data_IF_503066555889
#
_entry.id   IF_503066555889
#
_cell.length_a   1.000
_cell.length_b   1.000
_cell.length_c   1.000
_cell.angle_alpha   90.00
_cell.angle_beta   90.00
_cell.angle_gamma   90.00
#
_symmetry.space_group_name_H-M   'P 1'
#
loop_
_entity.id
_entity.type
_entity.pdbx_description
1 polymer ?
#
# COMPACT_ATOMS: atom_id res chain seq x y z
N UNK A 1 -36.22 -17.10 -17.15
CA UNK A 1 -36.49 -16.30 -15.96
C UNK A 1 -37.71 -15.16 -15.41
N UNK A 2 -37.73 -15.31 -14.49
CA UNK A 2 -38.63 -14.78 -13.99
C UNK A 2 -39.14 -13.72 -14.58
N UNK A 3 -40.30 -12.80 -14.70
CA UNK A 3 -40.51 -11.44 -14.85
C UNK A 3 -40.00 -10.57 -14.32
N UNK A 4 -39.16 -9.73 -14.46
CA UNK A 4 -38.76 -8.45 -13.70
C UNK A 4 -39.57 -6.81 -13.82
N UNK A 5 -40.37 -6.69 -12.76
CA UNK A 5 -40.41 -4.89 -13.11
C UNK A 5 -39.44 -4.16 -13.87
N UNK A 6 -40.00 -3.47 -14.76
CA UNK A 6 -39.44 -2.51 -15.56
C UNK A 6 -38.76 -1.59 -14.83
N UNK A 7 -37.27 -0.92 -14.45
CA UNK A 7 -36.80 -0.21 -14.19
C UNK A 7 -37.09 1.42 -14.88
N UNK A 8 -37.56 2.65 -14.03
CA UNK A 8 -38.02 3.74 -15.17
C UNK A 8 -36.83 4.59 -14.44
N UNK A 9 -35.75 4.66 -15.22
CA UNK A 9 -34.78 6.34 -15.13
C UNK A 9 -35.75 7.36 -15.52
N UNK A 10 -35.40 8.34 -14.73
CA UNK A 10 -35.10 9.73 -14.64
C UNK A 10 -34.83 10.21 -15.97
N UNK A 11 -35.46 11.25 -17.40
CA UNK A 11 -34.20 11.77 -18.16
C UNK A 11 -32.94 12.33 -17.41
N UNK A 12 -33.31 13.25 -16.33
CA UNK A 12 -32.07 13.77 -15.42
C UNK A 12 -31.43 12.88 -15.00
N UNK A 13 -31.34 11.69 -14.61
CA UNK A 13 -30.08 10.71 -14.32
C UNK A 13 -29.95 9.35 -15.17
N UNK A 14 -30.54 9.81 -16.42
CA UNK A 14 -29.90 9.09 -17.85
C UNK A 14 -29.08 9.87 -18.40
N UNK A 15 -29.51 10.95 -18.46
CA UNK A 15 -28.65 12.39 -19.28
C UNK A 15 -26.85 12.25 -18.54
N UNK A 16 -27.41 12.62 -16.73
CA UNK A 16 -25.81 12.31 -15.75
C UNK A 16 -25.39 11.26 -16.29
N UNK A 17 -25.95 10.11 -16.25
CA UNK A 17 -24.64 8.82 -16.72
C UNK A 17 -24.50 8.56 -17.98
N UNK A 18 -24.99 9.46 -19.14
CA UNK A 18 -24.39 9.35 -20.46
C UNK A 18 -23.12 10.43 -20.33
N UNK A 19 -23.62 11.82 -19.78
CA UNK A 19 -22.31 12.81 -19.63
C UNK A 19 -21.06 12.53 -18.71
N UNK A 20 -21.45 10.96 -17.53
CA UNK A 20 -20.17 10.52 -16.75
C UNK A 20 -19.43 9.66 -17.52
N UNK A 21 -20.32 8.74 -18.37
CA UNK A 21 -19.47 8.07 -19.44
C UNK A 21 -18.78 8.80 -20.48
N UNK A 22 -18.86 9.92 -21.00
CA UNK A 22 -18.40 10.87 -21.93
C UNK A 22 -17.01 11.23 -20.92
N UNK A 23 -17.23 11.74 -20.15
CA UNK A 23 -16.34 12.55 -19.09
C UNK A 23 -14.96 11.55 -18.72
N UNK A 24 -15.51 10.52 -18.00
CA UNK A 24 -14.70 9.52 -17.33
C UNK A 24 -13.80 8.61 -19.25
N UNK A 25 -14.82 8.52 -20.12
CA UNK A 25 -14.62 7.68 -21.31
C UNK A 25 -13.24 8.97 -21.81
N UNK A 26 -13.08 10.25 -22.15
CA UNK A 26 -12.46 11.10 -22.55
C UNK A 26 -11.04 11.63 -21.50
N UNK A 27 -11.26 11.42 -19.83
CA UNK A 27 -10.31 11.00 -19.19
C UNK A 27 -9.47 10.07 -19.02
N UNK A 28 -9.89 8.74 -19.28
CA UNK A 28 -9.27 7.73 -18.84
C UNK A 28 -7.86 7.29 -20.58
N UNK A 29 -8.35 8.26 -21.61
CA UNK A 29 -7.53 8.47 -22.52
C UNK A 29 -5.86 8.72 -22.00
N UNK A 30 -5.76 9.37 -21.26
CA UNK A 30 -4.73 9.92 -20.38
C UNK A 30 -3.79 8.92 -19.65
N UNK A 31 -4.31 7.63 -19.67
CA UNK A 31 -3.50 7.03 -19.63
C UNK A 31 -2.46 6.40 -20.22
N UNK A 32 -2.67 6.72 -21.46
CA UNK A 32 -1.53 6.58 -22.87
C UNK A 32 -0.33 7.52 -22.68
N UNK A 33 -0.34 8.48 -21.72
CA UNK A 33 0.81 9.21 -21.69
C UNK A 33 1.41 8.76 -20.55
N UNK A 34 1.99 7.52 -20.99
CA UNK A 34 2.87 6.98 -19.92
C UNK A 34 4.37 7.95 -19.67
N UNK A 35 4.72 8.05 -18.49
CA UNK A 35 6.00 8.74 -17.88
C UNK A 35 6.60 7.18 -17.30
N UNK A 36 6.00 6.75 -16.64
CA UNK A 36 6.92 5.68 -16.04
C UNK A 36 5.71 4.47 -15.51
N UNK A 37 6.15 3.64 -15.04
CA UNK A 37 5.04 2.23 -14.04
C UNK A 37 4.62 2.61 -12.48
N UNK A 38 5.39 3.58 -12.00
CA UNK A 38 4.37 4.01 -10.53
C UNK A 38 3.75 5.24 -11.19
N UNK A 39 3.80 5.97 -11.98
CA UNK A 39 2.43 6.76 -12.45
C UNK A 39 1.08 6.45 -13.26
N UNK A 40 1.76 5.27 -14.14
CA UNK A 40 0.58 4.36 -14.55
C UNK A 40 -0.14 3.65 -13.14
N UNK A 41 0.48 2.90 -12.47
CA UNK A 41 -0.26 2.69 -11.24
C UNK A 41 -0.83 3.76 -10.27
N UNK A 42 -0.81 4.69 -10.35
CA UNK A 42 -0.96 5.76 -9.47
C UNK A 42 -2.08 6.24 -10.14
N UNK A 43 -2.30 6.36 -11.47
CA UNK A 43 -3.04 7.00 -12.58
C UNK A 43 -4.22 5.87 -12.36
N UNK A 44 -4.58 4.32 -12.61
CA UNK A 44 -5.27 3.49 -12.26
C UNK A 44 -5.82 3.59 -11.36
N UNK A 45 -4.88 3.22 -10.32
CA UNK A 45 -6.06 3.37 -8.82
C UNK A 45 -6.41 4.58 -8.41
N UNK A 46 -6.17 5.89 -8.71
CA UNK A 46 -6.46 6.95 -8.21
C UNK A 46 -7.72 7.06 -9.08
N UNK A 47 -8.06 6.33 -10.47
CA UNK A 47 -8.94 6.70 -11.57
C UNK A 47 -9.93 5.81 -11.15
N UNK A 48 -9.39 4.77 -10.90
CA UNK A 48 -11.07 3.13 -10.39
C UNK A 48 -11.50 3.77 -8.93
N UNK A 49 -10.70 4.42 -7.82
CA UNK A 49 -11.26 4.58 -6.63
C UNK A 49 -12.19 6.47 -7.05
N UNK A 50 -12.33 6.46 -7.84
CA UNK A 50 -13.75 7.81 -8.55
C UNK A 50 -14.92 7.14 -7.69
N UNK A 51 -15.33 8.14 -6.77
CA UNK A 51 -17.08 8.24 -6.80
C UNK A 51 -17.56 9.28 -7.12
N UNK A 52 -18.99 8.52 -7.82
CA UNK A 52 -18.94 6.96 -8.19
C UNK A 52 -17.78 6.81 -9.25
N UNK A 53 -17.80 5.57 -8.73
CA UNK A 53 -16.93 4.77 -9.83
C UNK A 53 -17.32 4.56 -11.05
N UNK A 54 -16.06 4.25 -12.21
CA UNK A 54 -16.49 4.85 -13.38
C UNK A 54 -17.37 3.34 -13.85
N UNK A 55 -17.81 4.13 -14.77
CA UNK A 55 -19.22 3.10 -15.35
C UNK A 55 -18.42 2.06 -16.21
N UNK A 56 -18.97 0.37 -16.40
CA UNK A 56 -18.68 -0.88 -16.85
C UNK A 56 -17.74 -0.47 -17.93
N UNK A 57 -18.36 0.23 -18.85
CA UNK A 57 -17.68 0.36 -20.45
C UNK A 57 -16.08 1.41 -20.45
N UNK A 58 -16.15 2.28 -19.54
CA UNK A 58 -14.67 2.80 -19.21
C UNK A 58 -13.78 2.05 -18.85
N UNK A 59 -14.38 1.39 -17.48
CA UNK A 59 -13.48 0.22 -16.87
C UNK A 59 -12.83 -0.50 -17.91
N UNK A 60 -13.61 -0.95 -18.76
CA UNK A 60 -13.50 -1.91 -19.66
C UNK A 60 -12.17 -1.61 -20.75
N UNK A 61 -12.75 -0.18 -21.07
CA UNK A 61 -11.96 0.36 -22.24
C UNK A 61 -10.79 0.87 -21.56
N UNK A 62 -10.46 1.13 -20.43
CA UNK A 62 -9.02 1.38 -19.67
C UNK A 62 -8.23 -0.19 -19.44
N UNK A 63 -8.78 -1.16 -19.16
CA UNK A 63 -8.32 -2.83 -19.38
C UNK A 63 -8.17 -2.71 -20.69
N UNK A 64 -8.58 -2.45 -22.02
CA UNK A 64 -8.17 -2.71 -23.49
C UNK A 64 -6.63 -1.72 -23.41
N UNK A 65 -6.87 -0.52 -22.90
CA UNK A 65 -5.62 0.37 -23.37
C UNK A 65 -4.66 -0.19 -22.80
N UNK A 66 -4.49 -1.29 -21.58
CA UNK A 66 -3.59 -1.52 -20.78
C UNK A 66 -2.93 -3.58 -22.05
N UNK A 67 -3.75 -3.64 -21.85
CA UNK A 67 -3.43 -5.18 -22.83
C UNK A 67 -3.60 -5.49 -23.90
N UNK A 68 -3.82 -4.30 -24.64
CA UNK A 68 -4.15 -5.03 -26.23
C UNK A 68 -3.24 -5.60 -27.05
N UNK A 69 -3.50 -6.51 -27.47
CA UNK A 69 -2.52 -7.44 -28.37
C UNK A 69 -1.03 -7.66 -27.63
N UNK A 70 -1.21 -8.61 -26.58
CA UNK A 70 0.12 -8.20 -25.98
C UNK A 70 1.22 -7.02 -25.50
N UNK A 71 0.98 -6.15 -26.40
CA UNK A 71 1.07 -4.85 -26.15
C UNK A 71 0.68 -3.79 -24.80
N UNK A 72 1.37 -3.17 -24.23
CA UNK A 72 1.07 -2.11 -22.88
C UNK A 72 1.10 -0.76 -23.50
N UNK A 73 -0.12 -0.32 -23.59
CA UNK A 73 -0.64 0.89 -23.93
C UNK A 73 -0.06 1.37 -25.29
N UNK A 74 -0.29 0.20 -26.05
CA UNK A 74 0.27 -0.08 -27.73
C UNK A 74 1.10 0.72 -28.65
N UNK A 75 2.75 0.58 -27.23
CA UNK A 75 3.49 0.41 -27.99
C UNK A 75 4.79 0.16 -26.58
N UNK A 76 4.37 -0.57 -26.02
CA UNK A 76 5.25 -0.64 -24.81
C UNK A 76 5.41 -2.50 -24.78
N UNK A 77 6.53 -3.07 -24.54
CA UNK A 77 6.58 -4.54 -24.05
C UNK A 77 6.27 -4.69 -22.89
N UNK A 78 5.68 -5.84 -22.23
CA UNK A 78 5.87 -6.24 -20.75
C UNK A 78 7.19 -6.36 -20.23
N UNK A 79 8.11 -6.74 -20.84
CA UNK A 79 9.46 -6.13 -20.42
C UNK A 79 10.36 -4.85 -20.31
N UNK A 80 9.49 -4.29 -20.99
CA UNK A 80 10.23 -3.09 -21.17
C UNK A 80 9.15 -1.95 -19.48
N UNK A 81 7.94 -2.34 -19.64
CA UNK A 81 7.67 -1.90 -18.42
C UNK A 81 7.99 -2.57 -16.48
N UNK A 82 8.20 -4.18 -16.71
CA UNK A 82 8.72 -4.65 -15.45
C UNK A 82 10.38 -4.01 -15.33
N UNK A 83 10.98 -3.48 -16.60
CA UNK A 83 12.46 -3.34 -15.88
C UNK A 83 12.44 -1.33 -15.74
N UNK A 84 11.58 -1.18 -16.32
CA UNK A 84 11.18 0.53 -15.90
C UNK A 84 10.70 0.45 -14.08
N UNK A 85 10.13 -0.51 -13.93
CA UNK A 85 9.36 -0.44 -12.30
C UNK A 85 10.82 -0.78 -11.54
N UNK A 86 11.40 -1.90 -12.05
CA UNK A 86 12.19 -2.24 -11.65
C UNK A 86 13.47 -1.18 -10.86
N UNK A 87 14.05 -0.82 -12.25
CA UNK A 87 14.95 0.70 -12.27
C UNK A 87 14.11 1.65 -11.25
N UNK A 88 13.05 1.85 -11.30
CA UNK A 88 12.40 2.53 -9.81
C UNK A 88 12.58 2.24 -8.45
N UNK A 89 12.76 1.15 -8.13
CA UNK A 89 12.08 0.21 -7.47
C UNK A 89 13.66 -0.20 -6.59
N UNK A 90 14.51 -0.90 -7.01
CA UNK A 90 15.14 -1.97 -6.65
C UNK A 90 16.76 -2.18 -7.39
N UNK A 91 16.75 -1.11 -8.33
CA UNK A 91 17.96 -1.68 -9.68
C UNK A 91 18.23 -1.07 -10.51
N UNK A 92 18.21 0.49 -9.38
CA UNK A 92 18.33 2.13 -10.65
C UNK A 92 20.01 1.57 -10.91
N UNK A 93 19.89 2.12 -12.06
CA UNK A 93 20.75 2.17 -13.81
C UNK A 93 21.77 0.40 -13.21
N UNK A 94 21.43 -0.54 -12.93
CA UNK A 94 21.84 -1.23 -12.61
C UNK A 94 22.69 -2.28 -13.92
N UNK A 95 23.77 -3.03 -14.12
CA UNK A 95 23.98 -3.63 -15.12
C UNK A 95 22.75 -5.00 -15.10
N UNK A 96 22.45 -5.09 -14.02
CA UNK A 96 21.42 -6.19 -14.16
C UNK A 96 20.06 -6.21 -15.24
N UNK A 97 19.94 -4.89 -15.83
CA UNK A 97 19.02 -4.31 -16.50
C UNK A 97 19.84 -4.47 -18.13
N UNK A 98 20.83 -4.26 -17.95
CA UNK A 98 21.54 -3.79 -19.50
C UNK A 98 21.28 -4.72 -20.08
N UNK A 99 20.83 -4.36 -21.45
CA UNK A 99 20.39 -4.80 -23.14
C UNK A 99 21.71 -5.52 -23.40
N UNK A 100 22.68 -5.18 -23.77
CA UNK A 100 23.60 -5.56 -23.98
C UNK A 100 24.11 -6.98 -23.74
N UNK A 101 22.98 -7.30 -22.10
CA UNK A 101 23.85 -8.75 -21.64
C UNK A 101 23.04 -9.73 -22.56
N UNK A 102 22.00 -9.58 -23.31
CA UNK A 102 21.50 -10.33 -24.10
C UNK A 102 21.98 -10.88 -25.07
N UNK A 103 22.54 -10.06 -25.63
CA UNK A 103 23.47 -10.22 -27.02
C UNK A 103 24.70 -11.08 -26.53
N UNK A 104 25.28 -11.63 -25.63
CA UNK A 104 26.15 -12.48 -25.06
C UNK A 104 25.53 -14.01 -24.95
N UNK A 105 26.45 -14.85 -26.43
CA UNK A 105 25.99 -15.89 -26.14
C UNK A 105 27.29 -16.96 -25.61
N UNK A 106 27.90 -16.10 -25.18
CA UNK A 106 29.37 -16.81 -24.42
C UNK A 106 28.88 -17.31 -23.01
N UNK A 107 28.68 -18.84 -23.22
CA UNK A 107 28.05 -19.44 -21.77
C UNK A 107 28.94 -19.34 -20.73
N UNK A 108 30.17 -19.19 -20.84
CA UNK A 108 31.29 -18.39 -19.93
C UNK A 108 31.21 -17.19 -19.26
N UNK A 109 30.81 -16.60 -19.74
CA UNK A 109 30.32 -15.01 -19.57
C UNK A 109 29.29 -14.88 -18.11
N UNK A 110 29.76 -14.27 -17.32
CA UNK A 110 28.34 -14.09 -16.62
C UNK A 110 27.38 -13.11 -16.68
N UNK A 111 27.75 -12.24 -17.41
CA UNK A 111 26.23 -11.77 -18.52
C UNK A 111 25.30 -12.09 -19.27
N UNK A 112 25.72 -13.66 -19.58
CA UNK A 112 25.11 -14.92 -20.42
C UNK A 112 24.31 -15.31 -19.10
N UNK A 113 24.54 -15.46 -17.81
CA UNK A 113 23.89 -16.04 -16.83
C UNK A 113 22.92 -14.91 -16.67
N UNK A 114 23.30 -13.64 -16.25
CA UNK A 114 22.93 -12.83 -15.78
C UNK A 114 21.48 -12.10 -16.61
N UNK A 115 21.61 -12.40 -17.77
CA UNK A 115 20.85 -12.20 -18.99
C UNK A 115 19.63 -13.82 -18.97
N UNK A 116 20.06 -14.45 -19.10
CA UNK A 116 19.13 -16.13 -18.84
C UNK A 116 18.48 -15.99 -17.35
N UNK A 117 18.99 -15.53 -16.24
CA UNK A 117 18.41 -15.28 -14.53
C UNK A 117 17.19 -14.09 -14.90
N UNK A 118 17.66 -13.08 -15.30
CA UNK A 118 16.91 -12.08 -15.17
C UNK A 118 15.47 -12.47 -16.16
N UNK A 119 15.98 -12.98 -17.53
CA UNK A 119 14.40 -13.21 -18.13
C UNK A 119 14.01 -14.13 -17.72
N UNK A 120 14.21 -15.21 -17.15
CA UNK A 120 13.05 -16.22 -15.95
C UNK A 120 12.81 -15.57 -14.71
N UNK A 121 13.23 -14.55 -13.97
CA UNK A 121 12.25 -13.73 -13.24
C UNK A 121 11.45 -12.50 -14.09
N UNK A 122 11.54 -12.16 -14.97
CA UNK A 122 10.57 -11.38 -15.93
C UNK A 122 9.14 -12.09 -16.01
N UNK A 123 9.38 -13.37 -16.89
CA UNK A 123 8.57 -14.94 -17.01
C UNK A 123 7.51 -14.88 -15.55
N UNK A 124 7.95 -15.17 -14.75
CA UNK A 124 7.63 -15.68 -13.65
C UNK A 124 6.86 -14.12 -13.02
N UNK A 125 7.43 -13.13 -12.96
CA UNK A 125 6.91 -11.49 -12.51
C UNK A 125 5.68 -11.12 -13.53
N UNK A 126 5.89 -11.26 -14.78
CA UNK A 126 4.90 -10.86 -15.54
C UNK A 126 3.52 -10.78 -15.48
N UNK A 127 2.94 -11.93 -15.13
CA UNK A 127 1.63 -12.75 -15.13
C UNK A 127 1.15 -11.83 -13.40
N UNK A 128 1.65 -12.10 -12.42
CA UNK A 128 1.38 -11.06 -11.01
C UNK A 128 1.45 -9.63 -11.35
N UNK A 129 2.32 -8.89 -11.50
CA UNK A 129 2.63 -7.52 -12.07
C UNK A 129 1.63 -6.92 -12.99
N UNK A 130 0.90 -7.48 -14.12
CA UNK A 130 0.06 -7.43 -14.91
C UNK A 130 -1.10 -7.74 -13.95
N UNK A 131 -1.19 -8.32 -13.20
CA UNK A 131 -2.99 -8.50 -12.65
C UNK A 131 -2.89 -7.56 -11.56
N UNK A 132 -1.99 -6.94 -10.75
CA UNK A 132 -2.21 -5.57 -10.63
C UNK A 132 -2.84 -4.21 -10.97
N UNK A 133 -2.52 -4.34 -12.08
CA UNK A 133 -3.51 -3.13 -13.25
C UNK A 133 -4.44 -3.99 -13.60
N UNK A 134 -4.91 -5.08 -13.92
CA UNK A 134 -6.06 -5.91 -14.31
C UNK A 134 -6.47 -6.23 -13.17
N UNK A 135 -6.23 -6.04 -11.70
CA UNK A 135 -7.56 -6.02 -11.06
C UNK A 135 -8.22 -4.99 -10.28
N UNK A 136 -7.12 -4.28 -10.49
CA UNK A 136 -7.47 -2.46 -10.03
C UNK A 136 -8.67 -2.11 -11.13
N UNK A 137 -9.22 -2.88 -12.46
CA UNK A 137 -9.80 -2.34 -13.68
C UNK A 137 -11.50 -3.19 -12.78
N UNK A 138 -11.33 -3.44 -12.06
CA UNK A 138 -12.50 -4.23 -11.32
C UNK A 138 -13.45 -3.63 -10.47
N UNK A 139 -14.88 -3.85 -10.55
CA UNK A 139 -15.51 -2.90 -8.88
C UNK A 139 -14.85 -3.52 -8.02
N UNK A 140 -15.29 -2.46 -6.95
CA UNK A 140 -14.22 -2.44 -5.55
C UNK A 140 -14.31 -4.05 -4.97
N UNK A 141 -15.82 -4.29 -4.65
CA UNK A 141 -15.96 -5.59 -3.94
C UNK A 141 -14.99 -6.90 -4.93
N UNK A 142 -14.62 -7.02 -5.97
CA UNK A 142 -14.03 -8.12 -7.09
C UNK A 142 -12.68 -7.53 -6.64
N UNK A 143 -12.17 -6.45 -6.65
CA UNK A 143 -10.96 -5.83 -6.40
C UNK A 143 -10.27 -6.70 -4.89
N UNK A 144 -10.80 -6.50 -3.98
CA UNK A 144 -10.65 -7.01 -2.52
C UNK A 144 -10.31 -8.61 -2.66
N UNK A 145 -11.84 -9.09 -3.79
CA UNK A 145 -11.88 -10.72 -3.50
C UNK A 145 -10.31 -11.48 -4.07
N UNK A 146 -10.30 -10.53 -5.45
CA UNK A 146 -8.79 -11.28 -6.04
C UNK A 146 -8.07 -11.35 -5.64
N UNK A 147 -7.68 -10.32 -4.85
CA UNK A 147 -6.37 -9.65 -3.80
C UNK A 147 -6.35 -10.48 -3.19
N UNK A 148 -7.42 -11.03 -2.39
CA UNK A 148 -6.85 -12.49 -1.36
C UNK A 148 -6.67 -13.53 -1.89
N UNK A 149 -7.23 -13.56 -3.35
CA UNK A 149 -6.61 -15.10 -4.18
C UNK A 149 -5.04 -14.82 -4.51
N UNK A 150 -5.05 -13.95 -5.15
CA UNK A 150 -3.38 -13.48 -5.87
C UNK A 150 -2.31 -13.05 -4.98
N UNK A 151 -2.44 -12.97 -3.92
CA UNK A 151 -1.77 -12.79 -2.53
C UNK A 151 -0.70 -13.71 -2.90
N UNK A 152 -1.32 -15.20 -2.38
CA UNK A 152 0.06 -16.38 -2.85
C UNK A 152 0.79 -16.76 -3.30
N UNK A 153 0.56 -15.94 -4.72
CA UNK A 153 1.14 -16.05 -6.27
C UNK A 153 2.50 -14.90 -5.81
N UNK A 154 2.17 -13.75 -5.06
CA UNK A 154 3.39 -12.83 -4.73
C UNK A 154 4.44 -13.50 -3.71
N UNK A 155 3.88 -14.22 -2.76
CA UNK A 155 4.56 -14.90 -1.68
C UNK A 155 5.59 -16.06 -2.57
N UNK A 156 4.90 -17.19 -3.65
CA UNK A 156 5.88 -17.69 -3.79
C UNK A 156 6.86 -17.28 -5.01
N UNK A 157 6.44 -15.89 -5.65
CA UNK A 157 6.86 -15.09 -6.38
C UNK A 157 8.38 -14.53 -5.90
N UNK A 158 8.13 -14.15 -4.40
CA UNK A 158 9.23 -13.87 -3.86
C UNK A 158 10.16 -15.11 -3.69
N UNK A 159 9.79 -15.87 -3.15
CA UNK A 159 10.99 -17.44 -2.75
C UNK A 159 11.81 -17.75 -4.40
N UNK A 160 10.90 -17.78 -5.08
CA UNK A 160 11.66 -17.61 -6.17
C UNK A 160 12.50 -16.84 -6.77
N UNK A 161 12.29 -15.45 -6.75
CA UNK A 161 13.01 -14.09 -6.75
C UNK A 161 14.22 -14.24 -5.94
N UNK A 162 14.05 -14.94 -4.70
CA UNK A 162 15.20 -15.06 -3.61
C UNK A 162 16.53 -16.12 -4.16
N UNK A 163 15.78 -17.50 -4.81
CA UNK A 163 16.56 -18.05 -5.31
C UNK A 163 17.64 -17.86 -6.58
N UNK A 164 16.86 -16.80 -7.34
CA UNK A 164 17.20 -15.81 -8.49
C UNK A 164 18.77 -15.24 -8.00
N UNK A 165 18.41 -14.19 -7.01
CA UNK A 165 18.74 -13.19 -6.17
C UNK A 165 20.67 -13.91 -6.03
N UNK A 166 19.74 -15.11 -5.39
CA UNK A 166 21.29 -15.78 -5.06
C UNK A 166 22.25 -16.01 -6.02
N UNK A 167 21.95 -16.76 -7.31
CA UNK A 167 22.59 -17.10 -8.35
C UNK A 167 23.59 -15.79 -8.88
N UNK A 168 22.52 -14.52 -9.01
CA UNK A 168 22.83 -13.32 -9.40
C UNK A 168 24.49 -13.15 -8.44
N UNK A 169 24.01 -13.02 -7.57
CA UNK A 169 25.00 -12.34 -6.65
C UNK A 169 25.92 -13.06 -6.58
N UNK A 170 26.22 -14.51 -6.95
CA UNK A 170 27.71 -14.95 -7.64
C UNK A 170 28.23 -14.58 -8.40
N UNK A 171 27.37 -14.27 -9.62
CA UNK A 171 27.69 -14.19 -10.84
C UNK A 171 27.94 -12.44 -10.82
N UNK A 172 27.53 -11.98 -10.38
CA UNK A 172 28.18 -10.43 -9.91
C UNK A 172 29.31 -10.11 -9.30
N UNK A 173 29.57 -10.97 -8.44
CA UNK A 173 30.36 -10.81 -7.18
C UNK A 173 30.00 -9.67 -6.52
N UNK A 174 28.77 -9.71 -5.79
CA UNK A 174 28.12 -8.72 -5.32
C UNK A 174 28.97 -8.37 -3.94
N UNK A 175 29.09 -7.46 -3.52
CA UNK A 175 29.91 -7.28 -2.05
C UNK A 175 28.67 -6.74 -1.19
N UNK A 176 28.90 -7.68 0.31
CA UNK A 176 27.52 -7.57 1.19
C UNK A 176 27.65 -6.31 1.78
N UNK A 177 26.55 -5.67 2.25
CA UNK A 177 26.58 -4.32 2.78
C UNK A 177 26.94 -5.10 4.58
N UNK A 178 27.84 -3.91 4.88
CA UNK A 178 27.74 -4.38 6.58
C UNK A 178 26.65 -3.50 7.16
N UNK A 179 25.95 -4.26 7.80
CA UNK A 179 24.85 -3.48 8.82
C UNK A 179 24.93 -3.90 10.15
N UNK A 180 25.02 -2.57 11.04
CA UNK A 180 25.32 -2.60 12.04
C UNK A 180 23.43 -3.10 12.61
N UNK A 181 23.36 -4.21 13.74
CA UNK A 181 22.27 -4.07 14.25
C UNK A 181 21.66 -4.06 15.58
N UNK A 182 20.78 -3.40 15.71
CA UNK A 182 20.57 -2.41 17.11
C UNK A 182 20.77 -3.58 18.14
N UNK A 183 20.49 -4.90 17.96
CA UNK A 183 20.96 -6.12 18.85
C UNK A 183 22.19 -6.15 19.26
N UNK A 184 22.50 -6.64 17.71
CA UNK A 184 23.99 -7.75 17.89
C UNK A 184 25.26 -6.53 17.80
N UNK A 185 26.21 -6.85 18.63
CA UNK A 185 27.35 -6.15 18.11
C UNK A 185 28.68 -6.25 17.65
N UNK A 186 28.02 -7.23 16.47
CA UNK A 186 29.17 -7.25 15.23
C UNK A 186 28.19 -7.39 14.40
N UNK A 187 28.80 -6.40 13.06
CA UNK A 187 27.95 -5.78 11.72
C UNK A 187 27.66 -7.11 11.10
N UNK A 188 26.34 -7.64 10.88
CA UNK A 188 26.23 -8.70 9.24
C UNK A 188 25.93 -8.07 8.11
N UNK A 189 26.47 -9.15 7.30
CA UNK A 189 26.60 -9.11 6.19
C UNK A 189 25.39 -8.64 5.46
N UNK A 190 24.94 -8.01 4.47
CA UNK A 190 24.01 -7.92 4.48
C UNK A 190 23.90 -7.76 2.52
N UNK A 191 23.25 -8.77 1.49
CA UNK A 191 23.14 -8.13 0.35
C UNK A 191 21.98 -7.39 -0.21
N UNK A 192 21.56 -6.80 -1.12
CA UNK A 192 20.87 -6.28 -1.74
C UNK A 192 19.17 -6.93 -2.02
N UNK A 193 19.22 -8.23 -2.59
CA UNK A 193 18.46 -9.37 -3.28
C UNK A 193 17.31 -8.47 -3.56
N UNK A 194 17.92 -7.90 -4.89
CA UNK A 194 16.97 -6.77 -5.64
C UNK A 194 15.56 -7.45 -6.07
N UNK A 195 15.74 -8.34 -6.69
CA UNK A 195 14.24 -9.05 -7.28
C UNK A 195 12.91 -9.49 -6.13
N UNK A 196 13.63 -9.99 -4.79
CA UNK A 196 12.74 -10.38 -3.94
C UNK A 196 12.32 -9.43 -3.40
N UNK A 197 13.51 -8.40 -3.15
CA UNK A 197 13.32 -7.02 -2.63
C UNK A 197 12.18 -6.25 -3.26
N UNK A 198 12.13 -6.39 -4.52
CA UNK A 198 10.53 -5.86 -5.52
C UNK A 198 9.27 -6.45 -4.96
N UNK A 199 9.77 -8.19 -5.14
CA UNK A 199 8.49 -8.93 -5.02
C UNK A 199 7.51 -8.35 -3.71
N UNK A 200 8.78 -8.28 -2.48
CA UNK A 200 8.18 -8.48 -1.08
C UNK A 200 7.61 -7.00 -0.91
N UNK A 201 8.38 -5.51 -1.58
CA UNK A 201 7.24 -4.37 -1.32
C UNK A 201 5.79 -4.61 -2.01
N UNK A 202 6.02 -5.06 -2.89
CA UNK A 202 4.09 -5.19 -3.98
C UNK A 202 3.36 -6.21 -2.65
N UNK A 203 3.98 -7.52 -2.10
CA UNK A 203 3.53 -8.25 -1.61
C UNK A 203 2.66 -7.45 -0.32
N UNK A 204 4.09 -6.56 0.61
CA UNK A 204 3.17 -5.70 1.41
C UNK A 204 2.10 -5.06 0.75
N UNK A 205 2.61 -4.40 0.26
CA UNK A 205 1.36 -3.16 -0.42
C UNK A 205 0.10 -3.81 -0.97
N UNK A 206 0.07 -5.22 -1.40
CA UNK A 206 -1.34 -5.52 -1.39
C UNK A 206 -1.72 -6.36 -0.53
N UNK A 207 -1.34 -7.03 0.87
CA UNK A 207 -1.59 -7.17 2.02
C UNK A 207 -2.48 -5.99 2.90
N UNK A 208 -1.37 -4.91 2.97
CA UNK A 208 -2.26 -3.40 3.21
C UNK A 208 -3.38 -3.37 2.33
N UNK A 209 -3.51 -3.46 1.23
CA UNK A 209 -4.51 -2.84 0.64
C UNK A 209 -5.77 -3.82 1.02
N UNK A 210 -5.55 -5.26 0.81
CA UNK A 210 -6.79 -6.05 1.53
C UNK A 210 -7.43 -5.61 2.80
N UNK A 211 -6.36 -4.93 3.73
CA UNK A 211 -7.02 -4.78 4.89
C UNK A 211 -7.52 -3.41 4.57
N UNK A 212 -7.11 -2.51 3.99
CA UNK A 212 -7.79 -0.85 3.64
C UNK A 212 -9.30 -1.19 2.79
N UNK A 213 -9.31 -1.92 2.19
CA UNK A 213 -10.55 -2.57 1.15
C UNK A 213 -11.70 -2.78 2.06
N UNK A 214 -11.13 -3.56 2.74
CA UNK A 214 -11.85 -3.97 4.24
C UNK A 214 -12.68 -3.08 5.09
N UNK A 215 -11.84 -1.61 5.44
CA UNK A 215 -12.92 -0.46 5.65
C UNK A 215 -13.62 0.41 4.46
N UNK A 216 -12.85 0.33 3.51
CA UNK A 216 -13.70 0.72 2.46
C UNK A 216 -14.93 0.18 1.95
N UNK A 217 -15.42 -1.14 2.42
CA UNK A 217 -16.32 -2.00 1.75
C UNK A 217 -17.00 -2.43 3.03
N UNK A 218 -17.28 -1.91 4.36
CA UNK A 218 -17.50 -1.83 5.59
C UNK A 218 -17.39 -3.68 5.80
N UNK A 219 -16.47 -4.12 5.51
CA UNK A 219 -16.66 -5.97 6.09
C UNK A 219 -16.15 -5.70 7.35
N UNK A 220 -15.75 -5.08 8.29
CA UNK A 220 -15.01 -4.99 9.69
C UNK A 220 -16.50 -4.34 10.74
N UNK A 221 -16.48 -5.11 11.25
CA UNK A 221 -17.54 -4.76 12.52
C UNK A 221 -16.89 -3.63 13.22
N UNK A 222 -18.00 -2.70 14.17
CA UNK A 222 -17.45 -1.67 14.87
C UNK A 222 -16.21 -2.50 15.67
N UNK A 223 -16.50 -3.11 16.82
CA UNK A 223 -15.86 -3.98 17.54
C UNK A 223 -14.67 -4.64 16.91
N UNK A 224 -13.92 -4.69 15.75
CA UNK A 224 -13.58 -5.39 14.85
C UNK A 224 -12.12 -4.26 14.95
N UNK A 225 -13.04 -3.04 14.65
CA UNK A 225 -11.74 -1.95 14.19
C UNK A 225 -10.91 -1.68 14.45
N UNK A 226 -10.39 -1.39 15.96
CA UNK A 226 -9.60 -1.59 16.45
C UNK A 226 -8.21 -2.30 16.43
N UNK A 227 -9.03 -3.63 16.27
CA UNK A 227 -7.63 -5.22 15.61
C UNK A 227 -7.57 -4.78 14.12
N UNK A 228 -7.95 -4.76 13.00
CA UNK A 228 -7.60 -4.56 11.71
C UNK A 228 -6.93 -3.12 11.66
N UNK A 229 -6.63 -1.76 12.46
CA UNK A 229 -5.74 -0.96 12.32
C UNK A 229 -4.62 -1.04 12.91
N UNK A 230 -4.58 -2.07 14.10
CA UNK A 230 -3.60 -2.96 14.79
C UNK A 230 -2.56 -3.86 13.27
N UNK A 231 -3.83 -4.10 12.69
CA UNK A 231 -2.94 -5.29 11.64
C UNK A 231 -2.49 -4.56 10.92
N UNK A 232 -3.29 -3.24 10.22
CA UNK A 232 -2.75 -2.57 8.85
C UNK A 232 -1.43 -1.54 9.32
N UNK A 233 -1.32 -1.36 10.86
CA UNK A 233 -0.03 -0.67 11.90
C UNK A 233 1.38 -1.59 11.58
N UNK A 234 1.04 -3.02 11.92
CA UNK A 234 1.67 -4.39 12.02
C UNK A 234 2.38 -4.57 10.50
N UNK A 235 1.48 -4.18 9.64
CA UNK A 235 1.96 -4.54 8.09
C UNK A 235 2.80 -3.25 7.59
N UNK A 236 2.39 -1.89 8.32
CA UNK A 236 2.97 -0.45 7.69
C UNK A 236 4.45 -0.66 8.35
N UNK A 237 4.96 -1.18 9.47
CA UNK A 237 6.07 -0.82 9.92
C UNK A 237 6.76 -2.66 9.02
N UNK A 238 6.63 -3.10 8.73
CA UNK A 238 7.11 -4.23 7.82
C UNK A 238 7.52 -3.09 6.37
N UNK A 239 6.38 -2.51 6.19
CA UNK A 239 6.63 -1.81 4.61
C UNK A 239 7.65 -0.35 4.96
N UNK A 240 7.69 -0.30 6.41
CA UNK A 240 8.62 1.04 6.66
C UNK A 240 10.25 0.63 6.45
N UNK A 241 10.02 -0.20 7.31
CA UNK A 241 11.30 -1.37 7.72
C UNK A 241 12.01 -1.80 6.28
N UNK A 242 11.58 -2.20 5.24
CA UNK A 242 11.83 -2.77 3.85
C UNK A 242 11.88 -1.66 3.04
N UNK A 243 11.24 -0.41 3.01
CA UNK A 243 11.75 0.68 2.24
C UNK A 243 12.56 1.64 2.82
N UNK A 244 13.06 1.27 4.00
CA UNK A 244 14.48 1.98 4.58
C UNK A 244 15.46 1.19 4.15
N UNK A 245 15.61 -0.82 4.01
CA UNK A 245 16.70 -1.22 3.51
C UNK A 245 16.39 -0.93 1.91
N UNK A 246 15.48 -0.90 1.06
CA UNK A 246 15.89 -0.30 -0.09
C UNK A 246 16.15 0.80 -0.25
N UNK A 247 15.92 2.07 0.45
CA UNK A 247 16.62 3.05 0.18
C UNK A 247 18.29 3.08 1.09
N UNK A 248 18.79 2.28 2.00
CA UNK A 248 20.23 2.02 1.92
C UNK A 248 21.01 1.81 1.16
N UNK A 249 20.68 0.49 -0.03
CA UNK A 249 21.43 0.33 -1.02
C UNK A 249 21.51 1.23 -2.25
N UNK A 250 20.28 1.62 -2.61
CA UNK A 250 19.39 3.15 -3.46
C UNK A 250 21.07 4.54 -3.32
N UNK A 251 20.95 4.46 -1.74
CA UNK A 251 21.87 5.57 -1.54
C UNK A 251 23.36 4.94 -1.27
N UNK A 252 23.81 3.71 -1.71
CA UNK A 252 25.48 3.24 -1.52
C UNK A 252 25.42 3.50 -2.79
N UNK A 253 24.41 2.86 -3.79
CA UNK A 253 24.33 2.82 -4.99
C UNK A 253 24.70 4.38 -6.16
N UNK A 254 24.14 5.14 -5.23
CA UNK A 254 24.60 6.50 -5.77
C UNK A 254 25.74 7.42 -4.93
N UNK A 255 26.47 6.85 -4.10
CA UNK A 255 27.49 6.84 -3.67
C UNK A 255 28.87 6.22 -4.39
N UNK A 256 28.68 4.82 -4.90
CA UNK A 256 29.39 4.10 -5.56
C UNK A 256 29.56 5.05 -6.98
N UNK A 257 28.02 5.77 -7.69
CA UNK A 257 28.33 6.30 -8.77
C UNK A 257 29.05 7.20 -8.96
N UNK A 258 28.70 8.05 -8.07
CA UNK A 258 29.70 9.35 -7.85
C UNK A 258 31.23 9.60 -7.43
N UNK A 259 31.62 8.14 -6.88
CA UNK A 259 33.16 7.83 -6.98
C UNK A 259 33.39 7.30 -8.17
N UNK A 260 32.85 6.99 -9.23
CA UNK A 260 33.59 6.02 -10.09
C UNK A 260 32.34 6.68 -11.39
N UNK A 261 33.02 8.36 -12.02
CA UNK A 261 31.88 8.91 -12.70
C UNK A 261 32.07 7.93 -14.08
N UNK A 262 31.56 7.71 -14.67
CA UNK A 262 31.44 6.88 -16.28
C UNK A 262 31.20 7.73 -16.84
N UNK A 263 32.63 8.27 -17.54
CA UNK A 263 33.23 9.48 -18.73
C UNK A 263 32.39 8.99 -20.05
N UNK A 264 31.26 8.09 -20.16
CA UNK A 264 30.28 8.38 -21.54
C UNK A 264 29.14 7.70 -20.83
N UNK A 265 28.54 7.93 -19.49
CA UNK A 265 27.23 8.50 -19.51
C UNK A 265 26.39 9.52 -19.81
N UNK A 266 25.70 9.55 -21.15
CA UNK A 266 24.77 10.74 -21.45
C UNK A 266 23.91 11.32 -20.51
N UNK A 267 24.03 11.32 -18.78
CA UNK A 267 23.05 11.12 -17.59
C UNK A 267 21.95 10.81 -17.63
N UNK A 268 21.52 9.76 -18.48
CA UNK A 268 20.95 8.51 -18.24
C UNK A 268 20.80 7.69 -17.30
N UNK A 269 21.91 7.30 -15.97
CA UNK A 269 22.29 6.56 -14.87
C UNK A 269 21.78 7.01 -13.88
N UNK A 270 22.28 8.85 -13.86
CA UNK A 270 21.72 9.80 -12.68
C UNK A 270 20.74 10.34 -12.70
N UNK A 271 19.72 10.31 -13.75
CA UNK A 271 18.40 10.18 -13.80
C UNK A 271 17.71 9.08 -13.82
N UNK A 272 18.09 7.85 -13.65
CA UNK A 272 17.16 6.79 -13.09
C UNK A 272 17.81 6.86 -11.49
N UNK A 273 18.89 6.90 -10.61
CA UNK A 273 19.11 7.41 -9.80
C UNK A 273 18.69 8.12 -8.35
N UNK A 274 18.19 9.43 -9.24
CA UNK A 274 17.50 10.33 -8.59
C UNK A 274 16.19 10.17 -8.61
N UNK A 275 15.54 9.46 -9.69
CA UNK A 275 14.10 8.78 -9.66
C UNK A 275 13.92 7.47 -8.66
N UNK A 276 14.59 6.98 -8.28
CA UNK A 276 14.82 5.71 -7.33
C UNK A 276 14.89 6.54 -5.89
N UNK A 277 15.77 7.57 -5.54
CA UNK A 277 15.76 8.56 -4.63
C UNK A 277 14.85 8.74 -4.55
N UNK A 278 13.86 9.48 -5.72
CA UNK A 278 12.67 10.21 -5.01
C UNK A 278 11.19 9.29 -4.98
N UNK A 279 11.11 8.29 -5.06
CA UNK A 279 10.44 6.70 -4.73
C UNK A 279 10.86 5.92 -3.73
N UNK A 280 11.97 6.13 -2.84
CA UNK A 280 12.32 5.95 -1.89
C UNK A 280 11.95 6.54 -0.63
N UNK A 281 11.98 7.94 -0.75
CA UNK A 281 11.34 9.51 -0.57
C UNK A 281 9.76 8.87 -0.17
N UNK A 282 9.49 8.91 -1.17
CA UNK A 282 7.51 8.91 -1.44
C UNK A 282 7.44 7.56 -0.51
N UNK A 283 7.74 5.86 -0.84
CA UNK A 283 7.63 4.82 0.03
C UNK A 283 7.76 4.96 1.60
N UNK A 284 8.67 5.30 1.61
CA UNK A 284 9.23 5.81 3.31
C UNK A 284 7.56 6.57 3.58
N UNK A 285 7.87 8.04 3.09
CA UNK A 285 6.56 8.69 4.06
C UNK A 285 5.30 8.15 3.70
N UNK A 286 5.00 7.26 2.79
CA UNK A 286 3.55 7.13 2.97
C UNK A 286 3.31 5.36 3.56
N UNK A 287 4.66 4.67 3.81
CA UNK A 287 4.44 4.10 4.77
C UNK A 287 4.61 4.11 6.44
N UNK A 288 5.02 5.17 6.60
CA UNK A 288 5.46 5.90 7.84
C UNK A 288 3.83 6.78 8.10
N UNK A 289 3.18 7.21 7.33
CA UNK A 289 1.71 8.11 7.31
C UNK A 289 0.83 6.60 7.58
N UNK A 290 0.58 5.86 6.96
CA UNK A 290 -0.08 4.71 7.04
C UNK A 290 0.34 3.91 8.81
N UNK A 291 1.46 3.92 8.81
CA UNK A 291 1.68 2.99 10.32
C UNK A 291 1.13 4.01 11.39
N UNK A 292 1.54 5.39 11.30
CA UNK A 292 1.31 6.08 12.72
C UNK A 292 -0.23 6.78 12.57
N UNK A 293 -0.99 6.77 11.32
CA UNK A 293 -2.50 6.88 11.42
C UNK A 293 -3.20 5.86 12.20
N UNK A 294 -2.75 4.12 11.64
CA UNK A 294 -3.03 3.69 11.72
C UNK A 294 -3.28 2.97 12.94
N UNK A 295 -2.30 3.29 13.76
CA UNK A 295 -1.88 3.49 15.26
C UNK A 295 -2.24 4.05 16.06
N UNK A 296 -2.59 5.87 15.89
CA UNK A 296 -3.73 6.57 16.30
C UNK A 296 -4.83 5.54 16.33
N UNK A 297 -5.45 5.07 15.03
CA UNK A 297 -6.67 5.04 15.05
C UNK A 297 -7.29 3.74 15.82
N UNK A 298 -5.90 3.07 15.66
CA UNK A 298 -6.14 1.66 16.66
C UNK A 298 -6.37 2.20 18.61
N UNK A 299 -5.45 2.66 18.80
CA UNK A 299 -5.21 3.52 20.36
C UNK A 299 -6.98 3.98 20.61
N UNK A 300 -7.48 4.47 19.66
CA UNK A 300 -8.50 5.29 20.07
C UNK A 300 -9.67 4.55 20.17
N UNK A 301 -9.74 3.42 19.30
CA UNK A 301 -10.89 2.30 19.36
C UNK A 301 -10.73 1.39 20.14
N UNK A 302 -9.49 1.25 20.91
CA UNK A 302 -9.25 0.54 22.15
C UNK A 302 -9.81 1.31 23.39
N UNK A 303 -9.76 2.87 23.38
CA UNK A 303 -9.83 3.52 24.50
C UNK A 303 -11.34 3.92 24.56
N UNK A 304 -12.29 3.62 23.48
CA UNK A 304 -13.67 3.81 22.91
C UNK A 304 -14.25 2.63 23.72
N UNK A 305 -13.54 1.00 22.87
CA UNK A 305 -14.12 0.22 24.17
C UNK A 305 -13.91 -0.33 25.64
N UNK A 306 -12.96 -0.24 25.99
CA UNK A 306 -12.61 -0.14 27.59
C UNK A 306 -13.26 1.23 27.80
N UNK A 307 -13.95 2.37 27.38
CA UNK A 307 -14.87 3.20 28.24
C UNK A 307 -16.31 2.71 27.60
N UNK A 308 -16.70 1.69 27.32
CA UNK A 308 -17.67 1.36 27.27
C UNK A 308 -18.30 2.07 25.91
N UNK A 309 -18.01 2.64 24.95
CA UNK A 309 -18.48 3.53 24.21
C UNK A 309 -18.53 3.03 23.06
N UNK A 310 -18.02 1.57 22.98
CA UNK A 310 -18.17 0.55 21.87
C UNK A 310 -18.48 -0.61 21.97
N UNK A 311 -19.60 -1.33 22.14
CA UNK A 311 -19.92 -2.36 22.92
C UNK A 311 -19.78 -3.65 21.86
N UNK A 312 -19.50 -4.65 21.93
CA UNK A 312 -19.04 -5.74 20.94
C UNK A 312 -20.47 -6.24 21.06
N UNK A 313 -21.45 -6.71 20.17
CA UNK A 313 -22.54 -7.74 20.13
C UNK A 313 -22.74 -8.61 20.71
N UNK A 314 -23.49 -9.43 21.36
CA UNK A 314 -23.16 -10.72 21.81
C UNK A 314 -23.58 -11.52 20.45
N UNK A 315 -22.21 -12.59 20.47
CA UNK A 315 -22.23 -13.71 19.44
C UNK A 315 -22.53 -15.11 20.04
N UNK A 316 -23.71 -15.72 20.40
CA UNK A 316 -23.84 -16.83 21.07
C UNK A 316 -22.93 -18.31 19.84
N UNK A 317 -23.32 -18.44 18.88
CA UNK A 317 -22.53 -19.66 18.30
C UNK A 317 -21.14 -19.07 17.34
N UNK A 318 -20.20 -18.22 18.26
CA UNK A 318 -18.79 -17.55 17.79
C UNK A 318 -18.35 -17.53 18.43
N UNK A 319 -16.99 -17.54 18.80
CA UNK A 319 -15.31 -16.93 19.50
C UNK A 319 -14.82 -16.38 18.93
N UNK A 320 -13.84 -15.18 20.08
CA UNK A 320 -12.91 -14.40 19.31
C UNK A 320 -11.84 -15.09 18.37
N UNK A 321 -11.66 -16.24 18.71
CA UNK A 321 -10.53 -16.99 17.96
C UNK A 321 -11.03 -17.72 16.69
N UNK A 322 -12.06 -18.20 16.42
CA UNK A 322 -12.81 -18.99 15.56
C UNK A 322 -13.18 -17.36 14.21
N UNK A 323 -13.63 -15.96 15.11
CA UNK A 323 -13.45 -15.09 14.39
C UNK A 323 -12.04 -14.50 13.64
N UNK A 324 -11.06 -14.12 14.58
CA UNK A 324 -10.05 -13.97 14.27
C UNK A 324 -9.25 -15.01 12.95
N UNK A 325 -9.56 -16.37 13.37
CA UNK A 325 -9.31 -17.39 11.98
C UNK A 325 -9.85 -16.89 10.79
N UNK A 326 -11.26 -16.44 10.89
CA UNK A 326 -11.90 -16.24 9.79
C UNK A 326 -11.71 -15.09 8.98
N UNK A 327 -10.94 -14.37 9.90
CA UNK A 327 -10.96 -13.01 9.24
C UNK A 327 -9.47 -12.31 8.77
N UNK A 328 -8.33 -13.25 9.42
CA UNK A 328 -7.17 -13.15 9.32
C UNK A 328 -6.89 -14.33 7.83
N UNK A 329 -7.70 -15.36 7.47
CA UNK A 329 -7.91 -16.45 6.24
C UNK A 329 -7.12 -15.61 5.17
N UNK A 330 -7.13 -14.70 4.47
CA UNK A 330 -6.46 -14.36 3.57
C UNK A 330 -5.20 -14.32 3.69
N UNK A 331 -4.21 -14.21 4.83
CA UNK A 331 -3.43 -14.21 4.85
C UNK A 331 -2.40 -14.96 5.54
N UNK A 332 -3.22 -16.37 5.78
CA UNK A 332 -2.57 -17.84 6.32
C UNK A 332 -1.49 -18.36 5.34
N UNK A 333 -1.10 -18.23 4.46
CA UNK A 333 -0.27 -18.47 3.28
C UNK A 333 0.41 -17.93 3.09
N UNK A 334 0.78 -17.21 4.48
CA UNK A 334 1.85 -16.09 3.87
C UNK A 334 3.42 -16.31 4.87
N UNK A 335 4.56 -16.69 4.54
CA UNK A 335 5.37 -16.63 5.84
C UNK A 335 6.06 -15.74 6.04
N UNK A 336 6.22 -14.36 5.28
CA UNK A 336 6.94 -13.61 6.00
C UNK A 336 6.38 -11.99 5.36
N UNK A 337 5.66 -11.11 6.36
CA UNK A 337 5.48 -11.08 7.93
C UNK A 337 4.60 -12.52 8.10
N UNK A 338 5.05 -13.04 9.34
CA UNK A 338 4.13 -14.52 9.71
C UNK A 338 2.71 -13.87 10.27
N UNK A 339 1.85 -14.43 10.01
CA UNK A 339 0.76 -13.57 10.55
C UNK A 339 0.47 -14.15 11.68
N UNK A 340 0.41 -12.70 13.22
CA UNK A 340 0.34 -13.06 14.26
C UNK A 340 -0.16 -13.63 14.90
N UNK A 341 -0.21 -14.57 15.78
CA UNK A 341 -0.96 -15.86 16.91
C UNK A 341 -2.49 -15.02 16.99
N UNK A 342 -3.57 -15.79 17.65
CA UNK A 342 -4.65 -15.00 18.15
C UNK A 342 -3.84 -14.33 19.50
N UNK A 343 -2.68 -14.77 20.23
CA UNK A 343 -2.71 -14.35 21.55
C UNK A 343 -1.97 -12.66 21.24
N UNK A 344 -0.98 -13.32 20.44
CA UNK A 344 -0.41 -11.84 20.11
C UNK A 344 -1.34 -10.36 19.34
N UNK A 345 -2.13 -11.21 18.67
CA UNK A 345 -3.51 -10.55 18.11
C UNK A 345 -4.18 -9.20 19.29
N UNK A 346 -4.66 -10.51 20.68
CA UNK A 346 -5.42 -10.02 21.63
C UNK A 346 -4.81 -9.27 22.52
N UNK A 347 -3.41 -9.35 22.88
CA UNK A 347 -2.22 -8.83 23.73
C UNK A 347 -1.97 -7.53 22.59
N UNK A 348 -1.98 -7.50 21.58
CA UNK A 348 -1.94 -5.81 21.13
C UNK A 348 -3.30 -5.09 21.18
N UNK A 349 -3.92 -5.52 21.44
CA UNK A 349 -5.67 -4.97 20.82
C UNK A 349 -5.96 -5.00 22.13
N UNK A 350 -5.63 -5.40 23.20
CA UNK A 350 -6.17 -4.90 24.56
C UNK A 350 -5.20 -4.35 25.61
N UNK A 351 -4.05 -4.43 24.60
CA UNK A 351 -2.74 -3.61 25.40
C UNK A 351 -2.93 -3.65 27.14
N UNK A 352 -3.30 -4.61 27.83
CA UNK A 352 -3.60 -4.95 29.04
C UNK A 352 -2.65 -3.99 30.05
N UNK A 353 -1.16 -3.94 29.84
CA UNK A 353 -0.15 -3.32 30.37
C UNK A 353 -0.26 -1.35 30.75
N UNK A 354 -0.82 -1.15 29.66
CA UNK A 354 -1.30 0.50 29.44
C UNK A 354 -2.76 1.11 30.03
N UNK A 355 -2.08 2.32 30.76
CA UNK A 355 -3.55 2.84 30.57
C UNK A 355 -4.46 3.79 29.89
N UNK A 356 -5.43 3.66 29.86
CA UNK A 356 -6.38 4.42 28.69
C UNK A 356 -5.77 5.88 28.41
N UNK A 357 -5.64 6.75 29.36
CA UNK A 357 -4.83 7.58 29.52
C UNK A 357 -3.22 7.54 28.53
N UNK A 358 -2.91 6.94 28.88
CA UNK A 358 -1.39 6.57 28.26
C UNK A 358 -1.71 5.46 26.97
N UNK A 359 -2.28 5.50 26.37
CA UNK A 359 -2.95 4.86 25.08
C UNK A 359 -2.96 6.14 23.99
N UNK A 360 -4.23 7.24 25.02
CA UNK A 360 -4.83 8.41 24.27
C UNK A 360 -3.77 9.18 24.12
N UNK A 361 -2.60 9.57 25.27
CA UNK A 361 -0.97 10.13 24.60
C UNK A 361 -0.22 9.22 23.23
N UNK A 362 -0.28 7.89 23.58
CA UNK A 362 0.79 7.26 22.68
C UNK A 362 -0.01 8.02 21.08
N UNK A 363 -1.68 7.85 21.06
CA UNK A 363 -2.27 7.99 19.59
C UNK A 363 -2.22 9.39 19.51
N UNK A 364 -2.27 10.20 19.94
CA UNK A 364 -1.51 12.06 19.84
C UNK A 364 -0.45 12.17 19.74
N UNK A 365 0.61 11.21 19.95
CA UNK A 365 2.19 11.53 19.76
C UNK A 365 1.94 10.86 17.58
N UNK A 366 1.25 9.55 18.01
CA UNK A 366 0.90 8.96 16.43
C UNK A 366 0.28 9.86 15.22
N UNK A 367 -0.37 10.29 15.70
CA UNK A 367 -1.32 11.51 14.56
C UNK A 367 -0.75 12.29 14.68
N UNK A 368 0.09 13.03 15.82
CA UNK A 368 0.89 14.10 15.26
C UNK A 368 2.30 13.92 14.17
N UNK A 369 2.41 12.66 14.20
CA UNK A 369 3.21 12.06 13.06
C UNK A 369 3.06 12.27 11.75
N UNK A 370 2.19 11.60 11.44
CA UNK A 370 0.99 11.22 10.33
C UNK A 370 0.42 12.64 9.57
N UNK A 371 -0.11 13.32 10.22
CA UNK A 371 -0.12 14.81 10.26
C UNK A 371 0.81 15.65 9.57
N UNK A 372 2.34 15.57 9.88
CA UNK A 372 3.34 15.81 9.22
C UNK A 372 3.50 15.29 8.35
N UNK A 373 3.58 14.34 7.89
CA UNK A 373 3.78 13.34 6.91
C UNK A 373 2.80 13.78 5.66
N UNK A 374 1.47 13.77 6.11
CA UNK A 374 0.50 13.67 5.13
C UNK A 374 0.64 15.43 4.46
N UNK A 375 1.45 16.12 5.75
CA UNK A 375 1.21 17.52 5.39
C UNK A 375 2.52 17.74 3.84
N UNK A 376 3.53 17.04 4.61
CA UNK A 376 4.46 16.55 3.21
C UNK A 376 4.21 16.12 2.27
N UNK A 377 3.62 14.96 2.32
CA UNK A 377 3.02 14.65 0.97
C UNK A 377 2.10 15.04 0.23
N UNK A 378 0.99 16.16 0.75
CA UNK A 378 0.43 17.06 -0.46
C UNK A 378 0.83 18.11 -0.93
N UNK A 379 2.17 18.44 -0.86
CA UNK A 379 2.95 19.52 -0.93
C UNK A 379 4.23 18.68 -2.42
N UNK A 380 4.43 17.41 -2.47
CA UNK A 380 4.81 16.89 -2.90
C UNK A 380 4.98 17.01 -4.54
N UNK A 381 5.46 17.40 -5.68
CA UNK A 381 5.05 17.33 -6.80
C UNK A 381 5.29 16.35 -7.71
N UNK A 382 4.29 16.54 -8.92
CA UNK A 382 4.09 15.59 -9.62
C UNK A 382 4.81 14.28 -9.61
N UNK A 383 5.94 14.67 -10.50
CA UNK A 383 7.34 14.00 -10.40
C UNK A 383 7.69 13.03 -9.36
N UNK A 384 7.64 13.79 -7.93
CA UNK A 384 8.30 13.03 -6.97
C UNK A 384 7.07 12.29 -6.17
N UNK A 385 5.84 12.59 -6.46
CA UNK A 385 4.76 11.51 -5.96
C UNK A 385 4.52 10.83 -6.75
N UNK A 386 5.02 10.44 -8.33
CA UNK A 386 5.13 9.62 -9.04
C UNK A 386 2.87 9.98 -9.41
N UNK A 387 2.63 10.76 -9.58
CA UNK A 387 1.09 10.83 -9.97
C UNK A 387 1.23 11.97 -11.48
N UNK A 388 1.99 11.95 -12.37
CA UNK A 388 1.70 12.24 -13.65
C UNK A 388 0.48 12.04 -13.67
N UNK A 389 -0.21 12.61 -14.40
CA UNK A 389 -1.48 12.45 -15.55
C UNK A 389 -2.92 12.37 -14.33
N UNK A 390 -2.33 12.19 -12.85
CA UNK A 390 -3.35 12.20 -12.01
C UNK A 390 -3.45 12.91 -10.60
N UNK A 391 -2.30 13.70 -10.48
CA UNK A 391 -1.51 14.57 -9.67
C UNK A 391 -3.07 15.60 -8.48
N UNK A 392 -4.09 15.58 -9.49
CA UNK A 392 -4.67 16.73 -8.52
C UNK A 392 -6.12 15.30 -7.80
N UNK A 393 -6.16 14.42 -8.53
CA UNK A 393 -6.75 13.56 -7.40
C UNK A 393 -5.86 12.90 -5.93
N UNK A 394 -4.87 12.31 -7.11
CA UNK A 394 -3.58 12.02 -5.88
C UNK A 394 -3.79 13.09 -4.39
N UNK A 395 -3.77 14.32 -4.98
CA UNK A 395 -3.33 15.63 -4.18
C UNK A 395 -4.38 15.77 -3.11
N UNK A 396 -5.85 15.30 -3.92
CA UNK A 396 -7.24 15.65 -3.22
C UNK A 396 -7.43 14.11 -2.42
N UNK A 397 -6.91 12.98 -2.75
CA UNK A 397 -6.88 11.58 -1.62
C UNK A 397 -5.94 11.97 -0.15
N UNK A 398 -4.68 12.44 -0.71
CA UNK A 398 -4.20 12.90 0.57
C UNK A 398 -4.02 13.99 0.98
N UNK A 399 -5.36 14.81 0.86
CA UNK A 399 -5.31 16.11 1.67
C UNK A 399 -6.96 15.38 2.26
N UNK A 400 -7.85 14.14 1.59
CA UNK A 400 -9.16 13.45 2.41
C UNK A 400 -8.01 13.14 3.63
N UNK A 401 -6.96 12.12 3.65
CA UNK A 401 -6.62 11.24 4.78
C UNK A 401 -5.74 12.73 5.62
N UNK A 402 -5.14 13.56 5.20
CA UNK A 402 -4.59 14.56 6.01
C UNK A 402 -6.03 15.16 6.76
N UNK A 403 -6.91 15.47 6.57
CA UNK A 403 -8.41 15.74 7.36
C UNK A 403 -8.73 14.61 8.36
N UNK A 404 -9.06 13.33 7.68
CA UNK A 404 -9.18 12.32 8.44
C UNK A 404 -7.71 11.96 10.01
N UNK A 405 -6.58 12.32 9.37
CA UNK A 405 -5.83 12.84 10.81
C UNK A 405 -5.93 13.95 11.50
N UNK A 406 -6.04 14.86 11.39
CA UNK A 406 -6.76 16.09 11.58
C UNK A 406 -8.14 16.05 12.57
N UNK A 407 -8.71 15.03 12.10
CA UNK A 407 -10.03 14.79 12.80
C UNK A 407 -10.11 13.60 14.10
N UNK A 408 -9.11 12.89 13.84
CA UNK A 408 -8.44 11.63 14.62
C UNK A 408 -8.10 12.43 16.01
N UNK A 409 -7.30 13.21 15.43
CA UNK A 409 -6.69 14.22 16.86
C UNK A 409 -7.52 14.80 17.57
N UNK A 410 -8.36 15.79 16.83
CA UNK A 410 -10.06 16.31 17.83
C UNK A 410 -10.58 15.28 18.71
N UNK A 411 -10.42 14.19 17.94
CA UNK A 411 -11.30 12.11 18.88
C UNK A 411 -11.06 12.29 19.71
N UNK A 412 -9.53 11.88 19.72
CA UNK A 412 -8.35 11.36 20.96
C UNK A 412 -8.96 12.97 21.99
N UNK A 413 -8.57 14.07 21.74
CA UNK A 413 -8.02 15.18 22.77
C UNK A 413 -9.79 15.56 23.05
N UNK A 414 -10.69 14.59 22.50
CA UNK A 414 -12.12 15.05 23.50
C UNK A 414 -12.58 14.08 24.53
N UNK A 415 -12.08 12.99 24.00
CA UNK A 415 -11.99 11.58 24.80
C UNK A 415 -11.17 11.82 25.70
N UNK A 416 -9.77 12.13 25.99
CA UNK A 416 -9.00 12.99 26.97
C UNK A 416 -9.75 14.09 27.97
N UNK A 417 -10.28 14.86 27.24
CA UNK A 417 -10.63 16.15 28.28
C UNK A 417 -12.41 15.67 28.69
N UNK A 418 -12.99 14.63 28.37
CA UNK A 418 -14.15 14.34 28.82
C UNK A 418 -13.76 13.31 30.49
N UNK A 419 -12.33 12.53 29.89
CA UNK A 419 -11.84 11.81 31.70
C UNK A 419 -10.95 12.22 32.70
N UNK A 420 -10.72 13.85 31.84
CA UNK A 420 -10.31 14.72 32.93
C UNK A 420 -11.25 15.34 33.68
N UNK A 421 -12.80 15.58 33.79
CA UNK A 421 -13.74 16.19 33.93
C UNK A 421 -14.66 15.13 34.58
N UNK A 422 -14.37 14.06 34.67
CA UNK A 422 -15.26 12.57 35.39
C UNK A 422 -14.37 11.81 35.98
N UNK A 423 -15.56 10.64 36.30
CA UNK A 423 -14.45 9.65 36.97
C UNK A 423 -14.68 8.80 36.09
N UNK A 424 -13.97 7.21 36.23
CA UNK A 424 -13.07 6.45 35.47
C UNK A 424 -14.27 5.52 34.54
N UNK A 425 -14.90 5.98 35.14
CA UNK A 425 -16.51 4.95 34.59
C UNK A 425 -17.26 5.32 33.20
N UNK A 426 -17.68 4.41 33.19
CA UNK A 426 -18.06 4.58 31.25
C UNK A 426 -19.41 5.99 31.74
N UNK A 427 -20.39 5.42 32.89
CA UNK A 427 -21.64 5.68 32.84
C UNK A 427 -21.64 7.41 33.44
N UNK A 428 -20.08 8.01 33.69
CA UNK A 428 -20.79 9.12 33.99
C UNK A 428 -19.47 9.75 32.91
N UNK A 429 -19.36 9.51 31.68
CA UNK A 429 -18.77 10.13 30.62
C UNK A 429 -19.91 10.43 30.03
N UNK A 430 -20.24 11.77 29.78
CA UNK A 430 -21.31 12.62 28.84
C UNK A 430 -20.97 12.70 27.29
N UNK A 431 -20.42 11.51 26.99
CA UNK A 431 -20.21 11.80 25.62
C UNK A 431 -20.45 10.20 24.75
N UNK A 432 -20.54 10.20 23.89
CA UNK A 432 -21.03 9.33 22.75
C UNK A 432 -20.43 9.50 21.57
N UNK A 433 -19.53 7.88 21.08
CA UNK A 433 -19.03 7.92 19.77
C UNK A 433 -20.24 7.68 18.89
N UNK A 434 -20.20 7.92 17.50
CA UNK A 434 -20.70 8.10 16.70
C UNK A 434 -20.17 7.51 15.65
N UNK A 435 -20.10 6.26 15.09
CA UNK A 435 -18.77 5.92 14.10
C UNK A 435 -19.87 6.06 12.41
N UNK A 436 -19.35 6.77 11.95
CA UNK A 436 -19.32 7.40 10.45
C UNK A 436 -19.09 5.97 9.70
N UNK A 437 -20.04 5.19 8.35
CA UNK A 437 -19.79 4.70 7.05
C UNK A 437 -18.38 5.49 6.40
N UNK A 438 -18.12 4.71 5.31
CA UNK A 438 -17.05 5.36 4.81
C UNK A 438 -17.19 6.41 3.84
N UNK A 439 -18.86 6.35 2.76
CA UNK A 439 -19.04 7.39 2.79
C UNK A 439 -19.39 8.92 3.51
N UNK A 440 -19.36 8.70 4.90
CA UNK A 440 -19.26 10.13 5.57
C UNK A 440 -18.22 10.28 6.42
N UNK A 441 -17.09 9.90 5.90
CA UNK A 441 -15.97 10.43 6.38
C UNK A 441 -14.51 11.01 4.78
N UNK A 442 -14.11 11.79 5.74
CA UNK A 442 -12.93 12.34 4.51
C UNK A 442 -12.15 11.25 3.81
N UNK A 443 -11.91 10.23 4.24
CA UNK A 443 -11.01 8.98 3.44
C UNK A 443 -11.97 7.81 3.72
N UNK A 444 -11.67 7.11 2.40
CA UNK A 444 -12.53 5.93 2.93
C UNK A 444 -11.93 5.20 3.46
N UNK A 445 -11.07 4.88 4.33
CA UNK A 445 -9.79 3.65 4.81
C UNK A 445 -9.76 4.36 6.15
N UNK A 446 -9.89 5.64 6.73
CA UNK A 446 -9.77 5.99 7.39
C UNK A 446 -10.84 6.51 8.09
N UNK A 447 -11.95 5.56 9.70
CA UNK A 447 -13.15 5.46 10.48
C UNK A 447 -12.51 6.00 11.30
N UNK A 448 -12.79 7.81 11.15
CA UNK A 448 -12.80 8.07 12.34
C UNK A 448 -13.97 8.31 12.99
N UNK A 449 -14.28 8.00 14.42
CA UNK A 449 -15.68 8.57 15.22
C UNK A 449 -15.54 10.04 15.55
N UNK A 450 -16.92 9.85 15.78
CA UNK A 450 -17.56 11.29 15.65
C UNK A 450 -17.61 11.45 17.36
N UNK A 451 -16.85 12.15 18.70
CA UNK A 451 -17.42 12.66 19.29
C UNK A 451 -18.30 13.38 19.92
N UNK A 452 -19.47 12.96 20.30
CA UNK A 452 -20.96 13.81 20.30
C UNK A 452 -21.09 14.56 22.19
N UNK A 453 -21.16 14.78 22.69
CA UNK A 453 -21.55 15.32 24.38
C UNK A 453 -22.90 14.72 24.24
N UNK A 454 -23.22 14.04 25.16
CA UNK A 454 -24.33 13.85 25.76
C UNK A 454 -25.01 14.61 26.83
N UNK A 455 -26.00 15.05 26.64
CA UNK A 455 -26.49 15.89 27.98
C UNK A 455 -26.87 15.67 29.31
#
# INVERSE_FOLDING_TARGET
>A
MPPRPIVQLSFDDAFGHLSRLCKDGSEVVGVLDYTDSQCLQTFVASFQAKKPQPLVYVRTLLQTFLFNAMEILGSMSIRQLLDDDFSIISLPASPLLDRDNDDIEAVHDPRFAIAEQMELFRQRAAQPFLDILRTACQNRCRVRRTLCHIIRDWENLQVDAEEIDQVLQVKTNERPMMQQSAADLEPVESYALPLSSWAYLYKLRQMELIVQLGFELEMYQMDELAGMYWYLNHLARFRLQHSERIKSFVVRRVEEARSQPRKHDNGKADEQLQRSLAFTRLSLLDAAVTWELSDALCCLYIALRRLGLIVAPPRPYSNDKLRFELRMKPFAPIGFPALPTFDEFTAGTAQPDSTTDELLEYGERAVAGAKRGLETLSKLPANESFSIGSHDRWVATTKGALKSSIATGIAISSVRKALAGGSSDSSDLRIKAELPGPDQTYHDWWLVPRIVRTA
#
